data_IF_577047338642
#
_entry.id   IF_577047338642
#
_cell.length_a   1.000
_cell.length_b   1.000
_cell.length_c   1.000
_cell.angle_alpha   90.00
_cell.angle_beta   90.00
_cell.angle_gamma   90.00
#
_symmetry.space_group_name_H-M   'P 1'
#
loop_
_entity.id
_entity.type
_entity.pdbx_description
1 polymer ?
#
# COMPACT_ATOMS: atom_id res chain seq x y z
N UNK A 1 30.29 -21.45 -2.62
CA UNK A 1 28.84 -21.85 -2.87
C UNK A 1 27.51 -21.29 -3.15
N UNK A 2 26.94 -21.42 -4.53
CA UNK A 2 25.74 -20.38 -4.62
C UNK A 2 24.49 -21.04 -4.05
N UNK A 3 24.48 -22.08 -2.76
CA UNK A 3 23.46 -22.34 -2.25
C UNK A 3 23.14 -21.87 -1.13
N UNK A 4 24.21 -21.61 -0.50
CA UNK A 4 23.86 -20.64 0.73
C UNK A 4 23.27 -19.69 0.89
N UNK A 5 23.84 -18.39 -0.17
CA UNK A 5 22.70 -17.40 -0.06
C UNK A 5 21.63 -17.24 -0.15
N UNK A 6 20.80 -18.02 -1.26
CA UNK A 6 19.72 -18.84 -1.56
C UNK A 6 18.83 -18.79 -1.03
N UNK A 7 19.25 -20.10 -0.31
CA UNK A 7 18.68 -20.33 1.26
C UNK A 7 18.32 -19.28 2.36
N UNK A 8 19.51 -18.57 2.82
CA UNK A 8 19.33 -17.50 3.89
C UNK A 8 18.38 -16.60 3.41
N UNK A 9 18.20 -16.16 1.98
CA UNK A 9 16.95 -15.45 1.72
C UNK A 9 15.66 -15.61 1.70
N UNK A 10 15.41 -17.18 1.22
CA UNK A 10 13.80 -17.74 1.72
C UNK A 10 14.08 -17.69 2.85
N UNK A 11 14.77 -17.77 4.03
CA UNK A 11 14.20 -18.20 5.42
C UNK A 11 13.67 -16.98 5.87
N UNK A 12 14.65 -15.99 5.56
CA UNK A 12 14.13 -14.26 5.83
C UNK A 12 13.15 -14.20 5.42
N UNK A 13 12.84 -14.32 3.90
CA UNK A 13 11.44 -14.29 4.04
C UNK A 13 10.29 -14.85 4.15
N UNK A 14 10.49 -16.27 5.10
CA UNK A 14 9.92 -16.97 5.21
C UNK A 14 9.14 -16.39 7.00
N UNK A 15 10.42 -15.76 7.39
CA UNK A 15 10.20 -14.86 8.79
C UNK A 15 9.78 -13.44 8.75
N UNK A 16 9.86 -13.08 7.62
CA UNK A 16 8.99 -11.76 7.46
C UNK A 16 7.71 -11.77 7.93
N UNK A 17 7.54 -10.54 8.63
CA UNK A 17 6.44 -10.66 9.31
C UNK A 17 4.77 -10.41 8.05
N UNK A 18 3.76 -11.49 8.13
CA UNK A 18 2.85 -11.41 6.94
C UNK A 18 1.75 -10.00 7.20
N UNK A 19 1.32 -9.22 5.81
CA UNK A 19 0.69 -8.04 6.27
C UNK A 19 -0.08 -8.24 6.81
N UNK A 20 -0.87 -7.02 7.62
CA UNK A 20 -2.05 -7.20 8.58
C UNK A 20 -2.70 -6.00 8.05
N UNK A 21 -4.04 -5.56 7.23
CA UNK A 21 -4.43 -4.91 6.44
C UNK A 21 -5.43 -4.18 8.05
N UNK A 22 -4.72 -2.78 8.42
CA UNK A 22 -6.32 -2.22 9.71
C UNK A 22 -7.05 -1.97 9.21
N UNK A 23 -8.23 -2.57 9.34
CA UNK A 23 -9.90 -2.16 8.70
C UNK A 23 -10.44 -0.45 9.21
N UNK A 24 -10.54 0.08 8.05
CA UNK A 24 -11.49 1.21 8.17
C UNK A 24 -12.75 0.54 8.86
N UNK A 25 -13.48 1.32 9.87
CA UNK A 25 -15.17 1.00 10.35
C UNK A 25 -15.54 2.14 9.88
N UNK A 26 -15.06 3.12 8.97
CA UNK A 26 -15.62 4.76 8.71
C UNK A 26 -16.37 3.60 7.22
N UNK A 27 -17.61 4.93 6.85
CA UNK A 27 -18.23 4.98 5.64
C UNK A 27 -17.27 6.07 4.88
N UNK A 28 -16.73 5.47 4.09
CA UNK A 28 -15.87 6.85 3.05
C UNK A 28 -16.39 6.49 1.90
N UNK A 29 -16.94 7.68 1.34
CA UNK A 29 -17.62 7.95 -0.30
C UNK A 29 -16.56 8.31 -1.10
N UNK A 30 -15.71 8.79 -1.24
CA UNK A 30 -14.94 8.92 -2.46
C UNK A 30 -13.99 8.09 -2.29
N UNK A 31 -13.98 6.88 -1.71
CA UNK A 31 -13.11 6.06 -1.52
C UNK A 31 -12.31 5.24 -2.90
N UNK A 32 -11.28 5.77 -3.04
CA UNK A 32 -10.66 4.89 -4.74
C UNK A 32 -10.43 3.84 -4.87
N UNK A 33 -10.96 3.26 -6.48
CA UNK A 33 -11.77 1.97 -6.37
C UNK A 33 -10.09 0.90 -6.47
N UNK A 34 -8.94 1.28 -6.00
CA UNK A 34 -7.92 0.75 -6.22
C UNK A 34 -7.65 0.27 -4.68
N UNK A 35 -8.39 0.81 -3.46
CA UNK A 35 -8.37 0.12 -1.98
C UNK A 35 -9.71 -0.30 -1.67
N UNK A 36 -9.20 -1.02 -0.51
CA UNK A 36 -10.22 -1.55 -0.03
C UNK A 36 -10.53 -1.19 1.29
N UNK A 37 -10.67 -1.64 2.55
CA UNK A 37 -11.18 -1.51 3.71
C UNK A 37 -9.61 -1.08 4.84
N UNK A 38 -8.69 -1.22 4.03
CA UNK A 38 -7.26 -0.87 4.67
C UNK A 38 -7.40 0.89 4.43
N UNK A 39 -8.04 1.23 3.63
CA UNK A 39 -8.13 3.18 3.27
C UNK A 39 -9.66 3.76 4.28
N UNK A 40 -8.36 4.61 4.95
CA UNK A 40 -8.83 5.55 6.02
C UNK A 40 -9.41 6.95 5.50
N UNK A 41 -9.23 7.15 4.32
CA UNK A 41 -9.10 8.64 3.71
C UNK A 41 -8.61 9.84 4.73
N UNK A 42 -8.85 11.05 5.34
CA UNK A 42 -8.24 11.48 5.67
C UNK A 42 -8.10 12.21 7.06
N UNK A 43 -7.15 11.16 7.39
CA UNK A 43 -6.69 10.83 8.79
C UNK A 43 -5.04 11.71 9.38
N UNK A 44 -4.80 11.76 10.36
CA UNK A 44 -3.49 12.41 10.31
C UNK A 44 -2.25 11.62 10.99
N UNK A 45 -1.50 11.71 11.16
CA UNK A 45 -0.19 10.79 11.25
C UNK A 45 -0.26 10.48 12.71
N UNK A 46 -0.78 10.92 13.67
CA UNK A 46 -0.57 10.37 14.59
C UNK A 46 -1.89 9.07 15.13
N UNK A 47 -2.94 9.92 14.81
CA UNK A 47 -4.46 8.28 14.41
C UNK A 47 -3.92 7.63 14.02
N UNK A 48 -3.06 7.41 12.22
CA UNK A 48 -2.48 6.30 11.80
C UNK A 48 -1.18 5.73 13.00
N UNK A 49 -0.28 6.34 13.39
CA UNK A 49 0.45 5.54 14.16
C UNK A 49 -0.31 4.78 15.18
N UNK A 50 -1.07 5.49 16.08
CA UNK A 50 -2.16 4.81 17.32
C UNK A 50 -2.55 3.76 17.00
N UNK A 51 -3.42 3.77 15.63
CA UNK A 51 -3.69 2.56 14.87
C UNK A 51 -2.85 1.13 14.84
N UNK A 52 -2.16 1.81 14.33
CA UNK A 52 -1.20 0.48 13.41
C UNK A 52 0.08 0.15 14.98
N UNK A 53 0.07 0.99 16.32
CA UNK A 53 0.78 0.25 17.10
C UNK A 53 0.01 -0.58 18.15
N UNK A 54 -1.53 0.00 17.76
CA UNK A 54 -2.70 -1.40 18.79
C UNK A 54 -2.73 -2.38 17.59
N UNK A 55 -3.03 -2.17 16.35
CA UNK A 55 -2.89 -3.48 15.63
C UNK A 55 -1.37 -4.67 15.69
N UNK A 56 -0.19 -3.81 15.83
CA UNK A 56 1.09 -4.88 16.32
C UNK A 56 1.76 -4.64 14.56
N UNK A 57 2.87 -5.68 14.77
CA UNK A 57 3.89 -5.56 13.96
C UNK A 57 3.19 -6.51 12.68
N UNK A 58 3.68 -6.09 11.51
CA UNK A 58 3.63 -5.59 10.05
C UNK A 58 1.97 -5.37 9.90
N UNK A 59 1.13 -4.57 10.36
CA UNK A 59 0.15 -4.01 10.73
C UNK A 59 0.43 -2.59 9.44
N UNK A 60 -0.50 -2.24 8.52
CA UNK A 60 -0.46 -1.43 7.58
C UNK A 60 -2.17 -0.83 7.48
N UNK A 61 -1.95 0.34 6.91
CA UNK A 61 -3.11 0.97 6.42
C UNK A 61 -3.01 2.35 5.26
N UNK A 62 -3.65 3.08 4.07
CA UNK A 62 -3.59 3.94 3.81
C UNK A 62 -4.45 5.21 4.20
N UNK A 63 -3.99 6.24 3.89
CA UNK A 63 -4.30 7.01 4.12
C UNK A 63 -4.13 8.69 3.14
N UNK A 64 -5.33 9.33 2.60
CA UNK A 64 -4.88 10.47 2.18
C UNK A 64 -3.55 11.79 2.69
N UNK A 65 -2.75 12.24 1.95
CA UNK A 65 -2.01 13.29 2.14
C UNK A 65 -2.63 14.52 2.44
N UNK A 66 -2.86 15.20 3.79
CA UNK A 66 -2.66 16.92 3.69
C UNK A 66 -2.33 17.61 2.91
N UNK A 67 -0.88 17.16 2.43
CA UNK A 67 0.19 18.77 1.71
C UNK A 67 -0.35 18.39 0.65
N UNK A 68 -0.52 17.21 -0.77
CA UNK A 68 -0.86 17.39 -1.49
C UNK A 68 -2.41 16.72 -2.12
N UNK A 69 -2.70 17.18 -2.79
CA UNK A 69 -3.77 16.47 -3.51
C UNK A 69 -3.89 15.24 -4.48
N UNK A 70 -4.51 14.40 -4.30
CA UNK A 70 -4.40 13.02 -4.68
C UNK A 70 -3.12 12.23 -4.25
N UNK A 71 -2.57 12.68 -3.84
CA UNK A 71 -1.29 12.18 -2.59
C UNK A 71 -1.50 10.70 -1.76
N UNK A 72 -1.75 9.54 -1.76
CA UNK A 72 -2.01 9.04 -0.88
C UNK A 72 -0.37 8.32 -0.17
N UNK A 73 -0.83 7.72 0.96
CA UNK A 73 0.28 7.63 1.97
C UNK A 73 -0.44 5.96 2.53
N UNK A 74 0.99 4.89 2.49
CA UNK A 74 0.85 3.44 2.90
C UNK A 74 1.77 3.85 4.47
N UNK A 75 1.28 3.62 5.68
CA UNK A 75 1.25 3.88 6.61
C UNK A 75 1.53 2.23 7.08
N UNK A 76 3.28 1.60 7.64
CA UNK A 76 2.84 0.20 7.87
C UNK A 76 3.68 0.54 9.30
N UNK A 77 3.72 -0.73 10.07
CA UNK A 77 4.52 -1.38 11.62
C UNK A 77 5.61 -1.74 11.38
N UNK A 78 6.73 -1.71 11.35
CA UNK A 78 7.67 -2.57 10.90
C UNK A 78 9.27 -2.29 12.07
N UNK A 79 9.79 -3.50 12.72
CA UNK A 79 10.47 -3.50 13.40
C UNK A 79 10.19 -1.73 14.83
N UNK A 80 8.93 -2.34 15.15
CA UNK A 80 8.31 -1.17 16.02
C UNK A 80 8.96 0.42 15.30
N UNK A 81 8.81 0.44 14.90
CA UNK A 81 8.68 2.11 14.19
C UNK A 81 7.57 2.07 13.00
N UNK A 82 6.84 2.87 13.14
CA UNK A 82 5.59 3.38 11.86
C UNK A 82 6.34 4.23 10.67
N UNK A 83 6.82 3.53 9.43
CA UNK A 83 7.31 3.71 8.02
C UNK A 83 6.06 4.43 7.37
N UNK A 84 6.52 5.49 6.38
CA UNK A 84 5.15 6.41 5.61
C UNK A 84 6.00 6.07 4.35
N UNK A 85 5.22 5.92 3.46
CA UNK A 85 5.61 5.74 2.34
C UNK A 85 4.11 6.50 1.24
N UNK A 86 4.60 7.45 0.42
CA UNK A 86 4.22 7.96 -0.80
C UNK A 86 3.46 6.61 -1.59
N UNK A 87 2.18 6.33 -2.20
CA UNK A 87 1.79 5.27 -2.96
C UNK A 87 1.34 6.54 -4.30
N UNK A 88 2.63 5.84 -5.34
CA UNK A 88 2.02 6.42 -6.59
C UNK A 88 1.55 5.21 -7.63
N UNK A 89 0.24 6.07 -7.81
CA UNK A 89 -0.16 4.69 -8.97
C UNK A 89 -0.17 5.03 -10.38
N UNK A 90 0.09 4.65 -11.23
CA UNK A 90 0.58 4.85 -12.40
C UNK A 90 -0.50 3.87 -13.24
N UNK A 91 -1.83 4.83 -13.45
CA UNK A 91 -3.09 4.35 -14.71
C UNK A 91 -1.54 3.87 -15.99
N UNK A 92 -1.16 2.84 -16.44
CA UNK A 92 -1.28 2.39 -17.84
C UNK A 92 -2.15 2.29 -18.13
N UNK A 93 -2.56 2.71 -19.41
CA UNK A 93 -3.65 2.85 -20.57
C UNK A 93 -3.08 1.77 -21.71
N UNK A 94 -2.89 0.81 -21.47
CA UNK A 94 -2.73 0.09 -22.63
C UNK A 94 -4.06 -0.72 -23.54
N UNK A 95 -3.93 0.01 -24.33
CA UNK A 95 -5.41 0.62 -25.40
C UNK A 95 -4.46 -1.07 -26.20
N UNK A 96 -5.53 -1.89 -26.04
CA UNK A 96 -5.48 -2.66 -27.14
C UNK A 96 -6.89 -2.80 -28.44
N UNK A 97 -6.35 -2.52 -29.37
CA UNK A 97 -7.05 -2.36 -30.87
C UNK A 97 -7.26 -3.76 -31.24
N UNK A 98 -8.32 -3.84 -31.24
CA UNK A 98 -9.21 -4.93 -32.08
C UNK A 98 -10.20 -4.19 -32.70
N UNK A 99 -10.73 -4.31 -33.57
CA UNK A 99 -12.18 -3.90 -34.44
C UNK A 99 -12.86 -3.07 -34.05
N UNK A 100 -12.35 -1.43 -34.62
CA UNK A 100 -13.20 0.46 -34.52
C UNK A 100 -13.95 0.28 -32.98
N UNK A 101 -13.87 -0.42 -31.48
CA UNK A 101 -14.49 -0.03 -30.33
C UNK A 101 -13.39 -0.24 -29.53
N UNK A 102 -12.85 0.86 -28.91
CA UNK A 102 -11.90 1.39 -27.87
C UNK A 102 -12.39 0.66 -26.44
N UNK A 103 -12.67 -0.70 -25.74
CA UNK A 103 -13.28 -0.26 -24.50
C UNK A 103 -12.09 -0.48 -23.45
N UNK A 104 -11.80 0.75 -22.59
CA UNK A 104 -10.63 0.64 -21.82
C UNK A 104 -10.82 -0.43 -20.45
N UNK A 105 -10.07 -1.29 -20.82
CA UNK A 105 -9.53 -2.17 -19.18
C UNK A 105 -8.72 -2.02 -19.02
N UNK A 106 -9.07 -1.60 -17.76
CA UNK A 106 -7.91 -0.81 -16.29
C UNK A 106 -7.73 -2.59 -15.61
N UNK A 107 -6.16 -2.79 -16.05
CA UNK A 107 -6.05 -4.08 -15.79
C UNK A 107 -5.15 -3.06 -14.45
N UNK A 108 -5.07 -2.79 -13.24
CA UNK A 108 -4.36 -2.65 -11.89
C UNK A 108 -3.56 -3.23 -12.42
N UNK A 109 -2.34 -2.56 -11.95
CA UNK A 109 -0.56 -3.21 -11.82
C UNK A 109 -0.50 -3.81 -10.78
N UNK A 110 -0.12 -5.22 -10.23
CA UNK A 110 0.07 -5.38 -8.76
C UNK A 110 1.29 -4.87 -8.47
N UNK A 111 0.95 -4.14 -7.17
CA UNK A 111 1.24 -3.89 -6.08
C UNK A 111 3.03 -3.89 -6.32
N UNK A 112 3.56 -3.58 -6.95
CA UNK A 112 4.94 -3.04 -6.69
C UNK A 112 5.41 -1.76 -6.18
N UNK A 113 5.07 -1.48 -5.14
CA UNK A 113 5.40 0.24 -4.40
C UNK A 113 6.92 0.62 -4.65
N UNK A 114 7.30 1.31 -5.53
CA UNK A 114 8.62 2.16 -5.49
C UNK A 114 8.45 2.47 -3.97
N UNK A 115 8.49 1.95 -3.32
CA UNK A 115 8.80 2.48 -1.55
C UNK A 115 9.76 3.38 -1.30
N UNK A 116 9.33 4.75 -1.80
CA UNK A 116 10.36 5.90 -2.03
C UNK A 116 10.29 6.62 -0.52
N UNK A 117 11.13 6.01 1.09
CA UNK A 117 10.92 6.58 2.16
C UNK A 117 10.54 7.99 2.24
N UNK A 118 9.71 9.03 2.91
CA UNK A 118 9.62 10.28 3.19
C UNK A 118 10.57 10.77 4.03
N UNK A 119 11.43 11.50 3.64
CA UNK A 119 12.41 12.05 4.75
C UNK A 119 11.89 13.08 5.43
#
# INVERSE_FOLDING_TARGET
GLGYWKQNLYLLQERAPKPLAVTCNRVIENRPPQYGNEFHGLIDRVEADRMLMEAGEGAFLVRESKRSQDAFTLCMLFDGRVLNYKVFLSFFLAAKSEGGKARAVAKAPFLLPQLIPDH
#
